data_IF_572474076673
#
_entry.id   IF_572474076673
#
_cell.length_a   1.000
_cell.length_b   1.000
_cell.length_c   1.000
_cell.angle_alpha   90.00
_cell.angle_beta   90.00
_cell.angle_gamma   90.00
#
_symmetry.space_group_name_H-M   'P 1'
#
loop_
_entity.id
_entity.type
_entity.pdbx_description
1 polymer ?
#
# COMPACT_ATOMS: atom_id res chain seq x y z
N UNK A 1 -48.38 -17.26 -8.25
CA UNK A 1 -46.97 -17.84 -7.53
C UNK A 1 -46.31 -17.40 -8.10
N UNK A 2 -45.66 -16.74 -7.08
CA UNK A 2 -44.08 -15.36 -7.81
C UNK A 2 -43.06 -16.41 -7.38
N UNK A 3 -42.40 -17.26 -7.85
CA UNK A 3 -41.34 -17.26 -7.63
C UNK A 3 -40.07 -16.55 -7.44
N UNK A 4 -39.98 -16.37 -5.80
CA UNK A 4 -39.01 -15.21 -5.61
C UNK A 4 -37.13 -16.10 -6.43
N UNK A 5 -36.97 -15.07 -7.68
CA UNK A 5 -35.87 -15.42 -8.01
C UNK A 5 -34.48 -14.43 -7.22
N UNK A 6 -34.25 -15.19 -6.16
CA UNK A 6 -32.78 -14.34 -5.15
C UNK A 6 -31.56 -15.10 -5.51
N UNK A 7 -31.00 -14.15 -6.20
CA UNK A 7 -29.57 -15.48 -6.63
C UNK A 7 -28.75 -15.48 -5.44
N UNK A 8 -28.78 -17.15 -5.32
CA UNK A 8 -27.82 -17.51 -4.51
C UNK A 8 -26.47 -16.53 -4.30
N UNK A 9 -25.71 -16.30 -3.34
CA UNK A 9 -24.44 -16.14 -3.79
C UNK A 9 -23.22 -16.52 -4.35
N UNK A 10 -22.40 -16.46 -5.79
CA UNK A 10 -22.02 -17.30 -6.49
C UNK A 10 -21.17 -17.75 -5.42
N UNK A 11 -21.09 -19.04 -4.99
CA UNK A 11 -20.11 -20.16 -4.43
C UNK A 11 -18.44 -19.43 -4.69
N UNK A 12 -17.76 -18.80 -3.79
CA UNK A 12 -16.57 -18.13 -4.00
C UNK A 12 -15.56 -19.63 -4.02
N UNK A 13 -15.03 -19.95 -5.29
CA UNK A 13 -14.43 -21.07 -5.72
C UNK A 13 -12.70 -21.32 -4.91
N UNK A 14 -12.38 -22.08 -4.35
CA UNK A 14 -11.21 -21.80 -3.89
C UNK A 14 -10.03 -21.82 -4.11
N UNK A 15 -9.21 -20.65 -3.83
CA UNK A 15 -7.81 -19.81 -4.48
C UNK A 15 -7.08 -21.37 -4.98
N UNK A 16 -5.86 -20.68 -5.52
CA UNK A 16 -5.08 -21.89 -5.85
C UNK A 16 -3.89 -21.32 -4.79
N UNK A 17 -2.89 -22.28 -4.34
CA UNK A 17 -1.52 -21.60 -3.81
C UNK A 17 -0.68 -20.70 -3.86
N UNK A 18 -0.73 -20.34 -5.15
CA UNK A 18 0.08 -19.26 -5.42
C UNK A 18 -1.30 -18.21 -5.00
N UNK A 19 -2.07 -18.24 -5.48
CA UNK A 19 -3.00 -16.67 -4.82
C UNK A 19 -3.47 -16.56 -3.63
N UNK A 20 -3.18 -17.55 -2.69
CA UNK A 20 -2.65 -17.28 -1.42
C UNK A 20 -1.54 -17.16 -0.88
N UNK A 21 -0.46 -17.22 -1.49
CA UNK A 21 0.68 -16.83 -1.23
C UNK A 21 1.31 -15.55 -1.46
N UNK A 22 0.31 -14.81 -2.59
CA UNK A 22 0.39 -13.57 -3.06
C UNK A 22 -0.15 -13.02 -2.09
N UNK A 23 -1.88 -13.15 -1.63
CA UNK A 23 -2.21 -12.65 -0.78
C UNK A 23 -1.65 -12.23 0.80
N UNK A 24 -1.05 -13.03 1.17
CA UNK A 24 -0.07 -12.95 2.28
C UNK A 24 0.79 -12.48 2.07
N UNK A 25 1.62 -12.27 0.89
CA UNK A 25 2.92 -11.49 0.11
C UNK A 25 2.10 -9.91 0.65
N UNK A 26 1.44 -9.35 -0.37
CA UNK A 26 0.51 -8.34 -0.27
C UNK A 26 0.16 -8.10 1.00
N UNK A 27 -0.33 -8.47 2.30
CA UNK A 27 -0.72 -8.51 3.48
C UNK A 27 0.47 -8.02 4.28
N UNK A 28 1.87 -8.28 4.04
CA UNK A 28 2.68 -7.73 4.59
C UNK A 28 3.31 -6.77 4.28
N UNK A 29 3.53 -6.87 2.89
CA UNK A 29 4.43 -5.53 2.19
C UNK A 29 3.50 -4.27 2.18
N UNK A 30 2.10 -3.94 2.48
CA UNK A 30 1.24 -3.45 2.45
C UNK A 30 1.21 -2.54 4.18
N UNK A 31 1.71 -3.63 4.70
CA UNK A 31 1.94 -3.22 6.10
C UNK A 31 3.33 -2.54 6.39
N UNK A 32 4.47 -2.86 5.52
CA UNK A 32 5.52 -2.87 5.70
C UNK A 32 5.96 -1.67 5.03
N UNK A 33 5.28 -1.02 4.00
CA UNK A 33 5.38 0.10 3.40
C UNK A 33 4.48 1.34 4.40
N UNK A 34 3.22 0.63 5.11
CA UNK A 34 2.52 1.63 6.06
C UNK A 34 3.71 2.38 7.17
N UNK A 35 4.31 1.16 7.92
CA UNK A 35 5.51 1.11 9.05
C UNK A 35 6.15 1.60 8.89
N UNK A 36 6.89 1.81 7.57
CA UNK A 36 8.43 2.81 7.16
C UNK A 36 8.01 4.15 7.07
N UNK A 37 6.57 4.39 6.40
CA UNK A 37 6.66 5.94 6.23
C UNK A 37 6.17 6.60 7.36
N UNK A 38 5.32 5.59 8.37
CA UNK A 38 5.13 6.22 9.64
C UNK A 38 6.27 6.51 10.09
N UNK A 39 6.98 5.88 10.40
CA UNK A 39 9.05 6.11 10.76
C UNK A 39 9.55 7.19 9.96
N UNK A 40 9.56 7.37 8.85
CA UNK A 40 9.83 8.22 8.26
C UNK A 40 9.05 9.66 8.81
N UNK A 41 8.06 9.44 8.77
CA UNK A 41 6.88 10.81 8.66
C UNK A 41 7.10 11.07 9.99
N UNK A 42 7.58 10.18 11.87
CA UNK A 42 7.96 11.12 12.88
C UNK A 42 9.32 11.51 12.68
N UNK A 43 10.11 10.89 11.89
CA UNK A 43 11.66 11.00 11.87
C UNK A 43 12.04 12.88 10.96
N UNK A 44 11.30 13.18 10.03
CA UNK A 44 11.33 13.94 9.36
C UNK A 44 10.64 14.94 9.48
N UNK A 45 9.22 14.78 9.64
CA UNK A 45 8.33 15.51 9.73
C UNK A 45 7.92 16.25 8.28
N UNK A 46 8.07 15.58 7.65
CA UNK A 46 6.99 15.99 6.11
C UNK A 46 6.28 15.01 5.52
N UNK A 47 4.86 15.58 5.53
CA UNK A 47 3.57 15.24 4.92
C UNK A 47 3.21 14.28 4.03
N UNK A 48 4.96 14.15 3.05
CA UNK A 48 4.32 12.76 2.04
C UNK A 48 4.12 11.33 2.47
N UNK A 49 5.21 11.13 3.82
CA UNK A 49 5.17 10.01 4.24
C UNK A 49 3.59 9.68 5.15
N UNK A 50 3.11 10.30 5.93
CA UNK A 50 2.01 10.27 6.35
C UNK A 50 1.05 10.43 5.59
N UNK A 51 0.78 10.89 4.18
CA UNK A 51 -0.14 10.78 3.26
C UNK A 51 -0.73 9.28 2.90
N UNK A 52 1.04 8.84 2.37
CA UNK A 52 1.19 7.57 1.48
C UNK A 52 0.88 6.68 2.76
N UNK A 53 1.41 7.15 4.02
CA UNK A 53 1.19 5.45 5.16
C UNK A 53 -0.77 5.82 5.17
N UNK A 54 -1.00 6.58 5.27
CA UNK A 54 -2.77 6.60 5.48
C UNK A 54 -3.13 5.78 4.17
N UNK A 55 -3.13 6.06 3.00
CA UNK A 55 -3.20 5.27 1.97
C UNK A 55 -2.60 3.51 1.60
N UNK A 56 -1.90 3.03 3.04
CA UNK A 56 -1.11 1.66 2.62
C UNK A 56 -1.96 1.27 3.81
N UNK A 57 -2.19 1.79 4.84
CA UNK A 57 -3.44 1.09 5.62
C UNK A 57 -4.83 0.53 5.03
N UNK A 58 -5.46 1.49 3.84
CA UNK A 58 -6.29 1.56 3.67
C UNK A 58 -5.96 0.15 2.58
N UNK A 59 -4.87 0.01 1.56
CA UNK A 59 -4.86 -1.31 1.14
C UNK A 59 -4.65 -2.36 1.92
N UNK A 60 -3.61 -2.01 2.85
CA UNK A 60 -3.58 -3.17 4.19
C UNK A 60 -5.11 -4.02 4.44
N UNK A 61 -5.84 -2.99 5.17
CA UNK A 61 -7.39 -3.30 4.76
C UNK A 61 -7.97 -4.20 4.09
N UNK A 62 -8.18 -3.55 2.65
CA UNK A 62 -8.58 -4.32 1.62
C UNK A 62 -8.28 -5.09 1.35
N UNK A 63 -6.70 -6.06 1.84
CA UNK A 63 -6.38 -7.17 1.26
C UNK A 63 -6.77 -8.08 2.60
N UNK A 64 -7.02 -7.26 4.07
CA UNK A 64 -7.15 -8.09 5.37
C UNK A 64 -8.64 -8.42 5.23
N UNK A 65 -9.91 -8.04 4.39
CA UNK A 65 -10.69 -8.22 4.35
C UNK A 65 -10.72 -9.62 2.95
N UNK A 66 -9.75 -9.51 2.16
CA UNK A 66 -9.89 -10.79 1.10
C UNK A 66 -9.22 -11.83 2.09
N UNK A 67 -8.56 -11.75 2.65
CA UNK A 67 -7.88 -12.93 3.80
C UNK A 67 -9.11 -13.39 4.15
N UNK A 68 -9.96 -12.82 5.42
CA UNK A 68 -11.00 -13.24 5.73
C UNK A 68 -11.85 -13.39 4.73
N UNK A 69 -12.21 -12.73 3.53
CA UNK A 69 -13.03 -13.94 2.19
C UNK A 69 -12.88 -15.15 1.94
N UNK A 70 -11.69 -15.68 1.63
CA UNK A 70 -11.23 -16.83 1.61
C UNK A 70 -10.60 -18.07 2.55
N UNK A 71 -10.88 -17.62 3.80
CA UNK A 71 -10.01 -18.07 4.90
C UNK A 71 -8.54 -18.48 4.70
N UNK A 72 -7.91 -17.44 4.22
CA UNK A 72 -6.31 -17.52 4.26
C UNK A 72 -6.02 -16.83 5.97
N UNK A 73 -5.13 -17.39 6.77
CA UNK A 73 -4.42 -16.81 8.06
C UNK A 73 -3.97 -15.64 7.64
N UNK A 74 -4.30 -14.89 8.64
CA UNK A 74 -3.46 -12.93 8.30
C UNK A 74 -2.12 -13.66 9.22
N UNK A 75 -1.11 -13.48 8.27
CA UNK A 75 0.57 -13.76 8.84
C UNK A 75 0.50 -12.24 10.19
N UNK A 76 -0.04 -11.34 10.12
CA UNK A 76 0.10 -10.24 10.63
C UNK A 76 -0.46 -10.43 12.48
N UNK A 77 -1.00 -11.40 12.53
CA UNK A 77 -1.77 -11.28 13.75
C UNK A 77 -0.71 -11.42 15.21
N UNK A 78 -0.93 -10.98 15.76
CA UNK A 78 -0.29 -11.05 17.36
C UNK A 78 1.21 -10.37 17.01
N UNK A 79 1.52 -9.38 15.80
CA UNK A 79 2.43 -9.08 15.96
C UNK A 79 2.30 -7.66 15.82
N UNK A 80 3.53 -6.56 16.23
CA UNK A 80 3.72 -5.22 16.49
C UNK A 80 4.12 -4.42 15.04
N UNK A 81 3.56 -3.12 15.26
CA UNK A 81 4.65 -2.44 14.20
C UNK A 81 6.19 -2.84 13.62
N UNK A 82 6.53 -3.13 12.24
CA UNK A 82 7.67 -3.51 12.34
C UNK A 82 8.55 -4.92 12.97
N UNK A 83 7.60 -5.57 12.82
CA UNK A 83 8.06 -6.84 12.98
C UNK A 83 6.77 -7.77 12.07
N UNK A 84 7.16 -8.65 10.76
CA UNK A 84 6.67 -9.23 9.95
C UNK A 84 7.41 -11.09 10.50
N UNK A 85 6.43 -11.73 9.89
CA UNK A 85 6.56 -13.14 9.98
C UNK A 85 7.54 -13.72 9.13
N UNK A 86 7.35 -13.03 8.25
CA UNK A 86 8.60 -13.81 6.47
C UNK A 86 9.81 -12.89 7.09
N UNK A 87 11.06 -13.76 7.30
CA UNK A 87 12.89 -13.04 7.60
C UNK A 87 13.15 -12.11 6.61
N UNK A 88 12.86 -12.64 4.98
CA UNK A 88 13.22 -11.40 4.18
C UNK A 88 12.44 -10.47 4.21
N UNK A 89 11.23 -10.53 4.07
CA UNK A 89 10.44 -8.99 4.70
C UNK A 89 10.89 -8.17 6.11
N UNK A 90 11.75 -8.71 6.93
CA UNK A 90 11.79 -8.32 8.46
C UNK A 90 13.17 -7.82 8.04
N UNK A 91 14.09 -8.59 6.99
CA UNK A 91 15.40 -7.88 6.68
C UNK A 91 15.53 -6.70 5.70
N UNK A 92 14.05 -6.76 4.89
CA UNK A 92 13.74 -5.91 4.23
C UNK A 92 13.82 -4.08 4.46
N UNK A 93 12.24 -4.78 5.77
CA UNK A 93 12.54 -3.26 6.83
C UNK A 93 13.23 -2.56 7.39
N UNK A 94 14.12 -3.73 7.49
CA UNK A 94 15.05 -3.35 8.74
C UNK A 94 16.10 -2.33 8.25
N UNK A 95 16.47 -3.11 6.74
CA UNK A 95 17.53 -2.40 5.95
C UNK A 95 17.20 -1.14 5.21
N UNK A 96 15.78 -0.76 4.45
CA UNK A 96 15.21 0.65 4.32
C UNK A 96 15.06 1.35 5.65
N UNK A 97 14.89 1.22 6.64
CA UNK A 97 14.22 1.76 7.97
C UNK A 97 15.58 2.24 8.46
N UNK A 98 16.46 1.88 8.32
CA UNK A 98 18.40 2.30 8.52
C UNK A 98 18.51 3.40 7.46
N UNK A 99 18.57 2.95 6.20
CA UNK A 99 19.22 3.95 5.30
C UNK A 99 17.64 5.36 4.68
N UNK A 100 16.52 4.86 5.40
CA UNK A 100 15.43 6.37 5.03
C UNK A 100 16.01 6.98 6.42
N UNK A 101 16.52 6.67 7.38
CA UNK A 101 16.58 7.15 8.76
C UNK A 101 17.90 7.89 8.40
N UNK A 102 18.89 8.20 7.36
CA UNK A 102 20.34 8.25 6.80
C UNK A 102 19.67 10.14 6.64
N UNK A 103 18.96 10.17 5.93
CA UNK A 103 18.46 11.24 4.73
C UNK A 103 16.92 11.42 5.02
N UNK A 104 16.01 12.69 4.93
CA UNK A 104 15.22 12.77 4.19
C UNK A 104 14.83 12.33 2.50
N UNK A 105 16.12 12.82 1.85
CA UNK A 105 16.60 12.20 0.34
C UNK A 105 16.58 10.68 0.10
N UNK A 106 17.03 10.37 1.00
CA UNK A 106 17.27 8.40 1.53
C UNK A 106 16.23 7.93 1.67
N UNK A 107 15.52 8.53 2.26
CA UNK A 107 13.74 8.01 3.23
C UNK A 107 13.01 8.21 1.16
N UNK A 108 13.18 9.46 0.79
CA UNK A 108 12.12 9.46 -0.37
C UNK A 108 13.16 8.36 -1.98
N UNK A 109 14.43 7.71 -1.59
CA UNK A 109 15.03 7.20 -2.17
C UNK A 109 14.37 5.72 -1.93
N UNK A 110 14.07 5.09 -0.52
CA UNK A 110 13.80 4.01 -0.20
C UNK A 110 12.20 4.31 -0.68
N UNK A 111 11.36 5.30 -0.43
CA UNK A 111 9.80 4.89 -1.08
C UNK A 111 10.25 4.71 -2.81
N UNK A 112 10.55 5.31 -3.26
CA UNK A 112 11.07 4.86 -5.01
C UNK A 112 11.37 3.44 -5.11
N UNK A 113 12.38 3.09 -4.51
CA UNK A 113 12.50 1.45 -4.20
C UNK A 113 11.43 0.39 -3.84
N UNK A 114 10.84 0.87 -3.02
CA UNK A 114 9.65 0.10 -2.33
C UNK A 114 8.62 0.15 -3.28
N UNK A 115 8.07 1.07 -3.57
CA UNK A 115 6.69 1.43 -4.58
C UNK A 115 6.94 0.35 -6.11
N UNK A 116 8.20 0.71 -6.24
CA UNK A 116 8.55 0.02 -7.92
C UNK A 116 8.53 -1.37 -7.83
N UNK A 117 9.03 -1.94 -5.66
CA UNK A 117 8.73 -3.30 -6.03
C UNK A 117 6.81 -3.63 -6.05
N UNK A 118 6.71 -3.17 -5.35
CA UNK A 118 5.10 -3.17 -4.81
C UNK A 118 4.28 -3.30 -6.11
N UNK A 119 4.49 -2.51 -7.38
CA UNK A 119 4.05 -2.21 -8.78
C UNK A 119 4.25 -3.66 -9.16
N UNK A 120 5.73 -4.25 -9.11
CA UNK A 120 6.34 -5.27 -9.55
C UNK A 120 5.36 -6.22 -9.13
N UNK A 121 5.02 -6.58 -8.04
CA UNK A 121 4.51 -7.73 -7.46
C UNK A 121 3.07 -7.86 -7.22
N UNK A 122 2.49 -6.71 -7.22
CA UNK A 122 0.75 -6.54 -7.86
C UNK A 122 0.82 -6.63 -9.49
N UNK A 123 1.56 -6.48 -10.12
CA UNK A 123 1.28 -6.75 -11.64
C UNK A 123 1.48 -8.29 -11.78
N UNK A 124 2.17 -9.16 -11.09
CA UNK A 124 3.12 -10.83 -10.87
C UNK A 124 1.25 -11.16 -10.68
N UNK A 125 1.02 -10.63 -9.20
CA UNK A 125 -0.52 -11.43 -8.55
C UNK A 125 -1.45 -11.40 -9.69
N UNK A 126 -1.50 -10.04 -10.19
CA UNK A 126 -2.81 -10.04 -10.99
C UNK A 126 -2.75 -10.62 -12.38
N UNK A 127 -1.29 -10.99 -12.46
CA UNK A 127 -1.07 -12.14 -14.24
C UNK A 127 -1.63 -13.61 -13.48
N UNK A 128 -1.51 -13.93 -12.02
CA UNK A 128 -0.95 -14.99 -11.99
C UNK A 128 -2.49 -15.47 -11.28
N UNK A 129 -3.59 -14.97 -11.24
CA UNK A 129 -4.53 -14.92 -10.67
C UNK A 129 -5.68 -15.19 -11.61
N UNK A 130 -6.87 -15.84 -11.26
CA UNK A 130 -8.15 -15.84 -12.60
C UNK A 130 -9.35 -15.79 -11.58
N UNK A 131 -9.04 -15.15 -10.00
CA UNK A 131 -9.94 -14.79 -9.85
C UNK A 131 -10.31 -12.87 -9.54
N UNK A 132 -11.18 -13.12 -10.06
CA UNK A 132 -11.82 -11.37 -10.52
C UNK A 132 -11.79 -10.31 -9.44
N UNK A 133 -11.93 -10.72 -8.14
CA UNK A 133 -12.15 -10.51 -6.66
C UNK A 133 -10.37 -10.05 -6.68
N UNK A 134 -9.78 -10.40 -6.77
CA UNK A 134 -8.31 -10.54 -6.48
C UNK A 134 -7.46 -9.13 -7.49
N UNK A 135 -7.79 -9.81 -8.82
CA UNK A 135 -7.63 -9.12 -9.70
C UNK A 135 -7.44 -7.69 -9.78
N UNK A 136 -8.95 -7.45 -9.21
CA UNK A 136 -9.77 -5.72 -9.45
C UNK A 136 -9.13 -5.14 -8.01
N UNK A 137 -8.45 -5.78 -6.89
CA UNK A 137 -8.20 -5.06 -5.73
C UNK A 137 -6.79 -4.54 -5.87
N UNK A 138 -5.71 -5.93 -6.50
CA UNK A 138 -4.27 -5.88 -7.21
C UNK A 138 -4.45 -4.59 -8.14
N UNK A 139 -5.71 -4.51 -8.83
CA UNK A 139 -5.27 -3.79 -9.79
C UNK A 139 -5.57 -1.99 -9.24
N UNK A 140 -5.90 -2.44 -8.27
CA UNK A 140 -6.62 -0.58 -7.49
C UNK A 140 -5.19 -0.21 -6.77
N UNK A 141 -4.95 -0.99 -6.03
CA UNK A 141 -3.05 -1.22 -5.00
C UNK A 141 -2.27 -0.41 -5.94
N UNK A 142 -2.22 -0.89 -7.14
CA UNK A 142 -1.17 -1.19 -7.89
C UNK A 142 -1.12 0.20 -9.38
N UNK A 143 -2.41 0.68 -8.92
CA UNK A 143 -2.61 2.23 -9.72
C UNK A 143 -2.54 2.97 -8.35
N UNK A 144 -2.55 3.11 -7.20
CA UNK A 144 -2.40 3.69 -5.81
C UNK A 144 -0.61 3.89 -6.16
N UNK A 145 -0.01 2.43 -5.81
CA UNK A 145 1.38 2.41 -5.94
C UNK A 145 2.07 3.61 -7.12
N UNK A 146 1.76 3.13 -8.35
CA UNK A 146 2.03 3.82 -9.68
C UNK A 146 1.52 5.37 -9.01
N UNK A 147 0.88 5.86 -8.13
CA UNK A 147 1.00 7.42 -7.78
C UNK A 147 1.60 7.48 -6.79
N UNK A 148 1.88 6.77 -5.81
CA UNK A 148 2.81 7.21 -4.77
C UNK A 148 4.50 7.16 -5.16
N UNK A 149 4.87 6.31 -6.26
CA UNK A 149 6.05 6.35 -6.84
C UNK A 149 6.11 7.59 -7.29
N UNK A 150 5.14 8.19 -8.38
CA UNK A 150 5.23 9.47 -8.67
C UNK A 150 5.67 10.64 -7.97
N UNK A 151 4.92 10.46 -6.79
CA UNK A 151 4.99 11.28 -5.56
C UNK A 151 6.60 11.42 -4.84
N UNK A 152 7.12 10.56 -4.77
CA UNK A 152 8.87 10.31 -4.30
C UNK A 152 9.55 10.86 -5.29
N UNK A 153 9.41 10.38 -6.94
CA UNK A 153 10.56 10.78 -7.27
C UNK A 153 10.29 12.21 -7.90
N UNK A 154 8.82 12.93 -7.75
CA UNK A 154 8.72 14.16 -7.98
C UNK A 154 9.62 15.27 -6.78
N UNK A 155 9.82 14.09 -5.60
CA UNK A 155 10.35 14.96 -4.23
C UNK A 155 12.35 15.25 -4.42
N UNK A 156 12.95 13.83 -5.57
CA UNK A 156 14.48 13.94 -5.56
C UNK A 156 14.44 14.37 -6.81
N UNK A 157 13.72 14.80 -7.79
CA UNK A 157 13.80 15.86 -9.11
C UNK A 157 13.91 16.95 -8.69
N UNK A 158 14.02 17.64 -7.51
CA UNK A 158 13.78 18.98 -6.83
C UNK A 158 12.17 20.00 -7.51
N UNK A 159 11.52 18.89 -7.49
CA UNK A 159 10.12 19.34 -7.71
C UNK A 159 9.55 20.41 -7.04
N UNK A 160 10.05 21.40 -6.84
CA UNK A 160 8.81 22.77 -6.39
C UNK A 160 7.66 22.93 -6.07
N UNK A 161 7.17 21.84 -5.30
CA UNK A 161 5.43 21.99 -5.01
C UNK A 161 5.48 23.34 -5.03
N UNK A 162 4.86 24.06 -5.53
CA UNK A 162 4.53 25.35 -5.58
C UNK A 162 3.81 25.87 -4.21
N UNK A 163 4.77 27.07 -3.40
CA UNK A 163 4.12 27.89 -2.88
C UNK A 163 2.94 28.48 -3.12
N UNK A 164 1.58 27.72 -3.41
CA UNK A 164 0.46 27.89 -3.47
C UNK A 164 -0.03 28.88 -1.93
N UNK A 165 0.54 30.12 -1.34
CA UNK A 165 0.40 31.15 -1.17
C UNK A 165 -1.50 31.51 -1.09
N UNK A 166 -2.21 30.91 -0.13
CA UNK A 166 -3.68 30.77 -0.30
C UNK A 166 -4.00 31.92 0.84
N UNK A 167 -3.74 32.56 1.41
CA UNK A 167 -4.70 33.10 2.55
C UNK A 167 -5.47 34.62 1.90
N UNK A 168 -6.65 34.05 2.00
CA UNK A 168 -7.99 35.20 1.68
C UNK A 168 -8.33 36.54 2.01
N UNK A 169 -8.50 37.21 1.51
CA UNK A 169 -9.65 37.96 1.41
C UNK A 169 -10.07 39.10 0.21
N UNK A 170 -11.43 38.72 0.09
CA UNK A 170 -12.29 40.48 -0.29
C UNK A 170 -12.49 41.52 -1.07
N UNK A 171 -12.96 41.15 -2.11
CA UNK A 171 -12.66 42.74 -3.28
C UNK A 171 -14.42 43.37 -2.55
N UNK A 172 -14.27 44.62 -1.95
CA UNK A 172 -15.32 45.27 -1.90
C UNK A 172 -14.41 46.90 -2.21
N UNK A 173 -14.56 48.09 -2.91
CA UNK A 173 -15.67 48.61 -3.65
C UNK A 173 -15.70 49.95 -3.27
N UNK A 174 -15.41 50.75 -4.36
CA UNK A 174 -15.61 52.11 -4.86
C UNK A 174 -14.74 52.38 -6.20
#
# INVERSE_FOLDING_TARGET
MNMDDNPEPTAVGPLSDGERADLVLMREEERLARDLYLRFHQAWGVPIFGNIAASEQRHYDAVGRLLARYGVPDPSVGRGPGSYADAELQAAYDGWLARGLSSVEDAYKVGVELETGDIADLSAATEGSDEAVLRKVYGNLRAASENHLQAFQARLSGGRMGCGGGWRRRRWGA
#
